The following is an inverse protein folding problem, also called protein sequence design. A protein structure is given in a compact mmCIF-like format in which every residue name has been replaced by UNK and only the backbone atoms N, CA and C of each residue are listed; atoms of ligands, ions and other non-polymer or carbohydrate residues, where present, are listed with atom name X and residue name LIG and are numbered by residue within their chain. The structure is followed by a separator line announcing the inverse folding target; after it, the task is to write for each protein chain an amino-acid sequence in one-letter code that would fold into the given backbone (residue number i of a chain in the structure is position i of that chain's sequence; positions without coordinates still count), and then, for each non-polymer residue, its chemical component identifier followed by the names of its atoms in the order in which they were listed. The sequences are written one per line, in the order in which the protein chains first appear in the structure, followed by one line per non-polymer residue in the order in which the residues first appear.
data_IF_451129411690
#
_entry.id   IF_451129411690
#
_cell.length_a   1.000
_cell.length_b   1.000
_cell.length_c   1.000
_cell.angle_alpha   90.00
_cell.angle_beta   90.00
_cell.angle_gamma   90.00
#
_symmetry.space_group_name_H-M   'P 1'
#
loop_
_entity.id
_entity.type
_entity.pdbx_description
1 polymer ?
#
# COMPACT_ATOMS: atom_id res chain seq x y z
N UNK A 1 -27.11 -11.62 -7.22
CA UNK A 1 -27.09 -10.35 -7.26
C UNK A 1 -27.30 -9.37 -6.04
N UNK A 2 -27.02 -7.86 -6.00
CA UNK A 2 -26.77 -6.84 -4.54
C UNK A 2 -27.97 -7.02 -3.61
N UNK A 3 -29.15 -6.69 -4.73
CA UNK A 3 -31.09 -7.04 -3.57
C UNK A 3 -30.71 -8.50 -2.87
N UNK A 4 -29.88 -9.22 -3.35
CA UNK A 4 -30.33 -10.78 -2.74
C UNK A 4 -29.55 -10.81 -1.74
N UNK A 5 -28.09 -10.25 -1.59
CA UNK A 5 -27.41 -9.95 -0.11
C UNK A 5 -27.78 -9.19 0.06
N UNK A 6 -28.58 -7.96 0.23
CA UNK A 6 -29.12 -6.92 1.15
C UNK A 6 -30.52 -7.82 1.39
N UNK A 7 -31.19 -8.39 0.85
CA UNK A 7 -31.97 -8.85 1.92
C UNK A 7 -31.47 -9.77 2.69
N UNK A 8 -30.70 -11.23 2.15
CA UNK A 8 -29.88 -11.78 3.35
C UNK A 8 -29.78 -11.12 4.96
N UNK A 9 -28.84 -9.94 4.77
CA UNK A 9 -28.13 -8.94 5.48
C UNK A 9 -29.76 -8.40 6.17
N UNK A 10 -30.29 -7.73 5.48
CA UNK A 10 -31.93 -7.37 6.06
C UNK A 10 -32.22 -8.57 7.52
N UNK A 11 -32.62 -9.63 6.48
CA UNK A 11 -33.00 -10.35 7.29
C UNK A 11 -32.06 -10.98 8.76
N UNK A 12 -30.83 -10.98 8.77
CA UNK A 12 -30.18 -11.43 9.78
C UNK A 12 -30.13 -10.10 10.31
N UNK A 13 -30.29 -8.42 10.21
CA UNK A 13 -30.58 -7.55 11.20
C UNK A 13 -31.50 -7.46 11.71
N UNK A 14 -32.26 -7.90 11.24
CA UNK A 14 -33.88 -7.68 11.83
C UNK A 14 -34.01 -8.87 12.94
N UNK A 15 -32.96 -9.62 13.49
CA UNK A 15 -33.06 -10.75 14.53
C UNK A 15 -32.34 -10.40 15.08
N UNK A 16 -31.36 -9.54 14.93
CA UNK A 16 -30.46 -9.45 15.89
C UNK A 16 -30.13 -7.71 16.27
N UNK A 17 -30.25 -6.81 15.12
CA UNK A 17 -30.16 -5.38 15.39
C UNK A 17 -30.93 -4.37 14.30
N UNK A 18 -32.29 -4.57 14.74
CA UNK A 18 -33.43 -3.99 13.80
C UNK A 18 -33.19 -2.69 13.13
N UNK A 19 -32.51 -1.52 13.97
CA UNK A 19 -32.85 -0.03 14.00
C UNK A 19 -31.33 -0.54 12.98
N UNK A 20 -30.31 -1.14 12.74
CA UNK A 20 -29.06 -0.69 11.32
C UNK A 20 -29.56 -1.19 10.64
N UNK A 21 -30.86 -1.98 10.02
CA UNK A 21 -31.89 -1.79 8.82
C UNK A 21 -32.31 -0.55 8.62
N UNK A 22 -32.73 0.40 9.19
CA UNK A 22 -33.05 1.56 9.12
C UNK A 22 -32.35 2.68 8.66
N UNK A 23 -31.18 2.53 9.86
CA UNK A 23 -29.94 3.47 9.57
C UNK A 23 -29.20 2.78 8.29
N UNK A 24 -28.80 1.77 7.89
CA UNK A 24 -27.73 1.40 6.50
C UNK A 24 -28.96 2.28 5.28
N UNK A 25 -29.89 2.44 5.69
CA UNK A 25 -30.56 2.70 4.39
C UNK A 25 -31.10 4.55 4.50
N UNK A 26 -30.27 5.01 5.28
CA UNK A 26 -30.52 6.38 5.55
C UNK A 26 -29.58 7.21 4.54
N UNK A 27 -30.68 7.84 3.34
CA UNK A 27 -29.71 8.23 2.61
C UNK A 27 -29.47 9.67 2.95
N UNK A 28 -30.17 10.65 3.71
CA UNK A 28 -30.08 11.62 3.95
C UNK A 28 -28.55 11.71 4.19
N UNK A 29 -27.99 11.00 5.31
CA UNK A 29 -26.71 11.03 5.94
C UNK A 29 -25.89 10.10 4.87
N UNK A 30 -25.85 8.87 4.32
CA UNK A 30 -24.84 8.27 3.54
C UNK A 30 -25.45 7.88 2.09
N UNK A 31 -26.33 9.29 1.71
CA UNK A 31 -26.17 9.35 0.21
C UNK A 31 -26.09 8.14 -0.71
N UNK A 32 -25.23 7.63 -2.00
CA UNK A 32 -25.52 6.73 -2.74
C UNK A 32 -25.10 5.70 -2.12
N UNK A 33 -24.79 5.57 -1.06
CA UNK A 33 -23.99 4.41 -0.62
C UNK A 33 -24.97 3.60 0.04
N UNK A 34 -25.87 4.28 0.76
CA UNK A 34 -26.97 3.86 1.13
C UNK A 34 -27.92 3.14 0.17
N UNK A 35 -28.19 4.37 -0.56
CA UNK A 35 -29.42 3.95 -2.02
C UNK A 35 -29.31 2.64 -3.00
N UNK A 36 -27.88 2.45 -3.18
CA UNK A 36 -27.17 1.49 -4.30
C UNK A 36 -27.19 0.15 -2.76
N UNK A 37 -27.71 -0.20 -1.96
CA UNK A 37 -27.87 -1.23 -0.86
C UNK A 37 -26.51 -1.40 -0.04
N UNK A 38 -25.45 -1.21 -0.85
CA UNK A 38 -24.22 -1.75 -0.48
C UNK A 38 -23.52 -1.42 0.90
N UNK A 39 -24.12 -0.54 1.87
CA UNK A 39 -23.87 -0.16 3.49
C UNK A 39 -24.86 -1.61 4.15
N UNK A 40 -26.22 -1.80 3.58
CA UNK A 40 -27.17 -2.80 4.22
C UNK A 40 -26.30 -4.38 3.53
N UNK A 41 -25.63 -4.59 2.82
CA UNK A 41 -24.87 -5.68 2.77
C UNK A 41 -23.85 -5.81 3.40
N UNK A 42 -22.96 -5.03 3.52
CA UNK A 42 -21.49 -4.74 4.29
C UNK A 42 -21.54 -5.18 6.27
N UNK A 43 -22.95 -4.45 6.25
CA UNK A 43 -23.55 -4.18 7.97
C UNK A 43 -23.68 -5.57 7.85
N UNK A 44 -24.55 -6.68 7.19
CA UNK A 44 -24.53 -7.87 7.44
C UNK A 44 -23.52 -8.51 7.57
N UNK A 45 -22.24 -8.65 6.67
CA UNK A 45 -21.20 -9.21 7.15
C UNK A 45 -20.40 -8.84 8.14
N UNK A 46 -20.53 -7.77 9.14
CA UNK A 46 -20.21 -7.67 9.82
C UNK A 46 -20.89 -7.54 11.19
N UNK A 47 -21.72 -7.72 11.42
CA UNK A 47 -22.88 -7.36 12.19
C UNK A 47 -22.56 -8.82 13.33
N UNK A 48 -22.12 -8.99 13.28
CA UNK A 48 -21.83 -10.48 14.16
C UNK A 48 -20.50 -10.60 14.90
N UNK A 49 -19.71 -8.88 14.66
CA UNK A 49 -18.25 -8.90 14.88
C UNK A 49 -18.33 -9.03 16.50
N UNK A 50 -17.83 -9.63 17.06
CA UNK A 50 -17.66 -10.18 18.26
C UNK A 50 -15.75 -10.20 18.87
N UNK A 51 -15.44 -8.98 18.82
CA UNK A 51 -13.88 -8.64 19.21
C UNK A 51 -13.91 -7.43 19.86
N UNK A 52 -12.44 -7.47 20.69
CA UNK A 52 -11.95 -6.53 21.81
C UNK A 52 -11.26 -5.41 21.07
N UNK A 53 -10.74 -5.13 19.39
CA UNK A 53 -10.26 -4.23 19.21
C UNK A 53 -10.75 -5.07 17.53
N UNK A 54 -10.57 -3.54 16.57
CA UNK A 54 -10.76 -3.81 15.05
C UNK A 54 -9.17 -2.90 14.68
N UNK A 55 -8.67 -3.51 13.70
CA UNK A 55 -7.37 -2.77 12.65
C UNK A 55 -7.71 -2.52 11.58
N UNK A 56 -7.60 -1.53 11.26
CA UNK A 56 -8.23 -1.39 9.80
C UNK A 56 -6.63 -0.99 9.45
N UNK A 57 -6.67 -1.86 8.09
CA UNK A 57 -5.34 -1.20 7.05
C UNK A 57 -5.83 -0.22 5.85
N UNK A 58 -5.48 0.58 5.60
CA UNK A 58 -5.87 1.98 4.46
C UNK A 58 -7.14 2.71 5.15
N UNK A 59 -6.68 3.96 4.97
CA UNK A 59 -7.46 5.22 5.61
C UNK A 59 -8.95 4.60 4.76
N UNK A 60 -9.33 4.49 3.48
CA UNK A 60 -10.53 4.11 2.76
C UNK A 60 -11.53 3.25 3.46
N UNK A 61 -10.40 2.27 4.11
CA UNK A 61 -11.61 1.01 4.69
C UNK A 61 -11.22 1.11 6.42
N UNK A 62 -10.93 1.97 6.67
CA UNK A 62 -11.33 2.98 8.20
C UNK A 62 -12.08 3.71 8.18
N UNK A 63 -12.47 4.60 7.00
CA UNK A 63 -13.80 5.38 7.14
C UNK A 63 -14.75 4.40 6.21
N UNK A 64 -15.00 3.68 5.96
CA UNK A 64 -15.65 2.60 5.53
C UNK A 64 -16.39 1.94 6.98
N UNK A 65 -15.18 1.44 7.44
CA UNK A 65 -15.82 0.73 8.82
C UNK A 65 -16.43 1.85 10.32
N UNK A 66 -15.67 3.30 10.04
CA UNK A 66 -16.78 4.02 10.61
C UNK A 66 -18.26 4.09 10.35
N UNK A 67 -18.66 4.61 8.87
CA UNK A 67 -19.57 4.66 8.66
C UNK A 67 -20.58 3.06 9.23
N UNK A 68 -19.90 1.90 9.40
CA UNK A 68 -20.61 0.56 8.99
C UNK A 68 -20.42 0.38 11.07
N UNK A 69 -19.17 1.01 11.62
CA UNK A 69 -19.84 0.81 13.66
C UNK A 69 -20.80 2.27 13.77
N UNK A 70 -21.21 3.25 13.03
CA UNK A 70 -21.65 4.09 13.36
C UNK A 70 -23.46 3.32 13.52
N UNK A 71 -23.76 2.74 11.84
CA UNK A 71 -25.09 2.34 11.43
C UNK A 71 -25.18 0.88 12.51
N UNK A 72 -24.41 0.08 13.12
CA UNK A 72 -24.41 -1.01 13.47
C UNK A 72 -24.11 -0.71 15.51
N UNK A 73 -23.74 0.66 15.86
CA UNK A 73 -23.87 1.19 16.93
C UNK A 73 -22.64 0.57 17.86
N UNK A 74 -22.06 -0.02 17.15
CA UNK A 74 -20.28 -0.65 17.30
C UNK A 74 -19.96 0.10 18.10
N UNK A 75 -19.18 -0.39 19.65
CA UNK A 75 -18.25 0.44 20.56
C UNK A 75 -17.12 0.10 20.65
N UNK A 76 -16.84 -1.06 20.37
CA UNK A 76 -15.24 -1.42 20.45
C UNK A 76 -14.29 -0.36 19.82
N UNK A 77 -12.79 -0.33 20.15
CA UNK A 77 -11.83 0.69 19.69
C UNK A 77 -11.16 -0.11 18.65
N UNK A 78 -11.16 0.92 17.56
CA UNK A 78 -10.17 0.75 16.17
C UNK A 78 -9.41 1.17 16.20
N UNK A 79 -7.96 0.72 15.60
CA UNK A 79 -6.91 1.36 14.95
C UNK A 79 -6.98 1.44 13.45
N UNK A 80 -6.24 2.54 13.23
CA UNK A 80 -6.02 2.67 11.63
C UNK A 80 -4.63 2.57 11.48
N UNK A 81 -3.78 1.83 10.68
CA UNK A 81 -2.63 2.04 9.95
C UNK A 81 -3.09 2.51 8.53
N UNK A 82 -2.03 3.79 8.27
CA UNK A 82 -2.31 4.32 7.12
C UNK A 82 -0.85 3.75 6.43
N UNK A 83 -1.00 3.55 4.70
CA UNK A 83 0.08 3.46 4.22
C UNK A 83 0.56 4.65 3.28
N UNK A 84 1.78 4.60 2.49
CA UNK A 84 1.98 5.74 1.41
C UNK A 84 0.78 6.18 0.79
N UNK A 85 -0.02 5.22 0.18
CA UNK A 85 -1.19 6.18 -0.99
C UNK A 85 -2.13 7.04 0.33
N UNK A 86 -1.97 6.78 1.47
CA UNK A 86 -3.08 7.32 2.33
C UNK A 86 -2.42 8.57 2.29
N UNK A 87 -1.43 9.09 2.81
CA UNK A 87 -0.48 10.15 2.81
C UNK A 87 -0.08 10.81 1.34
N UNK A 88 -0.10 10.12 0.72
CA UNK A 88 0.59 10.85 -0.51
C UNK A 88 -0.41 11.00 -1.66
N UNK A 89 -0.57 10.01 -2.60
CA UNK A 89 -1.50 10.21 -3.75
C UNK A 89 -3.00 10.94 -3.20
N UNK A 90 -3.55 10.04 -2.46
CA UNK A 90 -5.18 9.96 -2.06
C UNK A 90 -5.44 11.44 -1.65
N UNK A 91 -4.96 12.04 -0.89
CA UNK A 91 -5.17 13.65 -0.21
C UNK A 91 -4.28 14.37 -1.39
N UNK A 92 -3.71 14.37 -2.26
CA UNK A 92 -3.28 15.25 -3.76
C UNK A 92 -4.16 14.89 -4.82
N UNK A 93 -4.96 14.02 -4.98
CA UNK A 93 -5.58 13.82 -5.96
C UNK A 93 -7.70 14.19 -5.03
N UNK A 94 -7.72 13.80 -3.81
CA UNK A 94 -9.22 14.27 -3.58
C UNK A 94 -9.21 15.60 -2.90
N UNK A 95 -7.60 15.96 -2.32
CA UNK A 95 -8.01 17.25 -1.15
C UNK A 95 -7.77 16.72 0.00
N UNK A 96 -6.68 17.39 0.58
CA UNK A 96 -6.41 17.36 1.76
C UNK A 96 -7.38 16.59 3.09
N UNK A 97 -8.54 17.13 3.16
CA UNK A 97 -9.79 16.89 4.12
C UNK A 97 -10.59 15.69 3.85
N UNK A 98 -9.67 14.64 2.95
CA UNK A 98 -10.41 13.48 2.45
C UNK A 98 -11.10 12.55 3.61
N UNK A 99 -9.89 12.53 4.66
CA UNK A 99 -10.00 11.67 5.82
C UNK A 99 -10.52 12.48 7.57
N UNK A 100 -10.84 13.72 7.20
CA UNK A 100 -11.11 14.70 8.26
C UNK A 100 -12.46 13.61 9.00
N UNK A 101 -13.26 12.99 8.88
CA UNK A 101 -13.92 12.56 9.93
C UNK A 101 -13.74 11.40 10.29
N UNK A 102 -12.78 10.71 9.44
CA UNK A 102 -11.68 9.39 10.17
C UNK A 102 -10.73 10.16 11.11
N UNK A 103 -10.00 10.93 11.00
CA UNK A 103 -9.28 11.76 11.98
C UNK A 103 -10.08 12.20 13.30
N UNK A 104 -11.08 12.09 13.28
CA UNK A 104 -12.07 12.84 14.28
C UNK A 104 -12.62 11.78 15.12
N UNK A 105 -12.89 10.71 14.26
CA UNK A 105 -13.17 9.87 15.05
C UNK A 105 -12.19 8.21 15.79
N UNK A 106 -11.92 8.26 15.00
CA UNK A 106 -10.43 7.34 15.22
C UNK A 106 -9.93 7.63 16.44
N UNK A 107 -9.34 6.80 17.38
CA UNK A 107 -8.82 6.79 18.14
C UNK A 107 -7.15 7.24 18.03
N UNK A 108 -6.95 6.25 17.48
CA UNK A 108 -5.10 5.93 16.98
C UNK A 108 -4.90 5.52 15.45
N UNK A 109 -3.70 6.63 15.08
CA UNK A 109 -3.20 5.77 13.98
C UNK A 109 -2.03 5.29 13.90
N UNK A 110 -1.60 4.11 13.13
CA UNK A 110 -0.17 3.76 12.67
C UNK A 110 0.43 4.00 11.47
N UNK A 111 1.49 4.74 11.29
CA UNK A 111 1.90 4.78 10.37
C UNK A 111 3.84 4.16 10.43
N UNK A 112 3.97 4.32 8.77
CA UNK A 112 5.24 3.21 8.74
C UNK A 112 6.44 3.70 9.13
N UNK A 113 6.57 5.89 9.44
CA UNK A 113 7.35 6.42 9.44
C UNK A 113 7.74 7.73 9.92
N UNK A 114 8.65 8.27 10.62
CA UNK A 114 8.77 9.47 10.61
C UNK A 114 8.70 10.38 10.18
N UNK A 115 8.56 10.34 9.01
CA UNK A 115 8.18 11.05 7.21
C UNK A 115 6.09 11.46 7.41
N UNK A 116 6.26 9.84 7.05
CA UNK A 116 4.62 9.39 7.17
C UNK A 116 3.64 10.26 8.16
N UNK A 117 4.60 10.44 9.33
CA UNK A 117 3.88 10.79 10.88
C UNK A 117 3.73 12.22 10.47
N UNK A 118 4.81 13.04 9.97
CA UNK A 118 4.83 14.39 9.76
C UNK A 118 3.80 14.91 8.89
N UNK A 119 3.83 13.79 7.80
CA UNK A 119 2.97 14.40 6.75
C UNK A 119 1.00 14.22 7.04
N UNK A 120 1.12 13.06 7.90
CA UNK A 120 -0.49 12.98 8.43
C UNK A 120 -0.61 14.23 9.39
N UNK A 121 0.23 14.82 10.17
CA UNK A 121 -0.02 15.68 11.02
C UNK A 121 -0.03 17.11 10.02
N UNK A 122 -0.04 17.25 9.21
CA UNK A 122 0.27 18.09 8.24
C UNK A 122 -1.23 18.46 7.41
N UNK A 123 -1.53 17.17 7.52
CA UNK A 123 -3.35 16.78 6.85
C UNK A 123 -4.32 16.66 7.79
N UNK A 124 -3.98 17.67 8.92
CA UNK A 124 -4.97 17.94 10.35
C UNK A 124 -5.13 17.17 11.31
N UNK A 125 -4.31 16.45 11.44
CA UNK A 125 -4.77 14.97 12.46
C UNK A 125 -3.68 15.16 13.49
N UNK A 126 -4.02 15.43 14.84
CA UNK A 126 -3.84 15.22 15.74
C UNK A 126 -2.72 14.27 16.02
N UNK A 127 -0.94 14.92 16.60
CA UNK A 127 -0.05 14.46 16.68
C UNK A 127 -0.12 13.25 17.78
N UNK A 128 -0.59 13.74 18.69
CA UNK A 128 -1.10 12.56 20.05
C UNK A 128 -1.85 11.33 19.82
N UNK A 129 -2.20 11.04 18.45
CA UNK A 129 -2.84 9.88 18.34
C UNK A 129 -2.39 9.55 17.28
N UNK A 130 -1.24 9.63 16.28
CA UNK A 130 -0.36 9.01 15.45
C UNK A 130 1.27 8.62 15.67
N UNK A 131 0.84 7.60 15.99
CA UNK A 131 2.38 6.78 16.40
C UNK A 131 3.08 6.14 15.44
N UNK A 132 4.47 6.20 15.39
CA UNK A 132 4.80 5.40 14.22
C UNK A 132 5.34 3.59 14.30
N UNK A 133 4.72 3.00 13.95
CA UNK A 133 4.72 2.02 14.06
C UNK A 133 5.24 0.88 12.55
N UNK A 134 6.79 0.65 12.50
CA UNK A 134 7.09 0.02 10.92
C UNK A 134 6.72 -1.57 11.09
N UNK A 135 6.65 -1.74 9.26
CA UNK A 135 6.08 -3.14 9.05
C UNK A 135 6.85 -3.79 9.49
N UNK A 136 6.56 -5.23 10.45
CA UNK A 136 7.71 -6.60 10.24
C UNK A 136 7.78 -7.10 9.66
N UNK A 137 9.42 -7.85 9.52
CA UNK A 137 9.41 -8.75 8.51
C UNK A 137 9.16 -10.37 9.66
N UNK A 138 9.34 -11.28 9.21
CA UNK A 138 9.24 -11.97 10.20
C UNK A 138 11.27 -12.97 9.19
N UNK A 139 12.12 -12.41 10.29
CA UNK A 139 13.77 -12.27 10.22
C UNK A 139 14.01 -14.27 9.55
N UNK A 140 13.40 -15.23 10.41
CA UNK A 140 13.42 -16.85 10.11
C UNK A 140 13.25 -16.94 8.23
N UNK A 141 12.42 -15.86 8.05
CA UNK A 141 12.66 -16.24 6.79
C UNK A 141 13.39 -15.43 5.34
N UNK A 142 14.29 -14.71 6.05
CA UNK A 142 15.38 -13.94 5.63
C UNK A 142 17.11 -14.76 6.43
N UNK A 143 17.64 -15.39 6.27
CA UNK A 143 18.82 -16.22 6.50
C UNK A 143 19.91 -15.00 6.12
N UNK A 144 20.64 -14.74 6.77
CA UNK A 144 21.82 -14.02 7.07
C UNK A 144 22.69 -15.10 6.23
N UNK A 145 23.60 -14.25 5.29
CA UNK A 145 24.50 -15.30 4.47
C UNK A 145 25.44 -14.36 4.56
N UNK A 146 27.40 -14.83 5.09
CA UNK A 146 28.19 -13.84 5.43
C UNK A 146 28.69 -13.98 3.50
N UNK A 147 29.37 -12.89 3.17
CA UNK A 147 29.26 -12.53 1.53
C UNK A 147 30.83 -12.57 1.32
N UNK A 148 31.02 -14.06 0.82
CA UNK A 148 32.93 -13.83 0.65
C UNK A 148 32.72 -13.66 -0.42
N UNK A 149 33.69 -13.14 -0.88
CA UNK A 149 34.60 -12.65 -2.05
C UNK A 149 33.57 -11.85 -3.55
N UNK A 150 33.54 -10.33 -3.71
CA UNK A 150 33.09 -9.58 -5.08
C UNK A 150 33.59 -9.73 -5.93
N UNK A 151 33.79 -11.50 -6.47
CA UNK A 151 34.32 -11.68 -7.89
C UNK A 151 33.19 -10.74 -8.78
N UNK A 152 34.08 -10.30 -10.36
CA UNK A 152 33.46 -10.21 -11.27
C UNK A 152 32.17 -11.36 -11.94
N UNK A 153 31.01 -10.85 -12.35
CA UNK A 153 30.35 -9.64 -12.53
C UNK A 153 29.59 -9.24 -11.18
N UNK A 154 30.17 -7.90 -10.65
CA UNK A 154 29.37 -7.26 -9.28
C UNK A 154 27.78 -7.48 -9.65
N UNK A 155 27.12 -7.98 -8.55
CA UNK A 155 25.63 -8.22 -9.04
C UNK A 155 24.85 -7.38 -8.39
N UNK A 156 23.65 -6.46 -9.44
CA UNK A 156 22.73 -5.53 -8.21
C UNK A 156 21.51 -6.09 -8.58
N UNK A 157 20.92 -5.88 -8.01
CA UNK A 157 19.44 -6.04 -7.40
C UNK A 157 18.64 -4.95 -7.13
N UNK A 158 17.32 -5.23 -8.18
CA UNK A 158 16.23 -4.30 -7.50
C UNK A 158 14.58 -5.04 -7.85
N UNK A 159 14.08 -4.54 -6.96
CA UNK A 159 12.28 -5.05 -6.68
C UNK A 159 11.55 -4.36 -6.34
N UNK A 160 10.72 -4.39 -7.88
CA UNK A 160 10.09 -3.15 -7.86
C UNK A 160 8.95 -3.36 -8.58
N UNK A 161 7.43 -2.97 -8.49
CA UNK A 161 6.76 -2.23 -9.56
C UNK A 161 7.08 -1.57 -10.34
N UNK A 162 6.83 -1.72 -11.71
CA UNK A 162 7.39 -0.83 -13.27
C UNK A 162 6.26 0.37 -13.03
N UNK A 163 6.41 0.89 -11.89
CA UNK A 163 5.87 2.62 -12.22
C UNK A 163 6.38 3.55 -11.54
N UNK A 164 6.03 4.91 -11.98
CA UNK A 164 7.33 5.85 -11.73
C UNK A 164 8.02 5.81 -10.91
N UNK A 165 7.26 6.02 -9.66
CA UNK A 165 7.62 6.50 -8.26
C UNK A 165 8.50 5.29 -8.10
N UNK A 166 9.06 4.48 -8.91
CA UNK A 166 9.83 3.27 -8.52
C UNK A 166 10.89 3.43 -8.63
N UNK A 167 11.50 4.36 -10.00
CA UNK A 167 12.75 5.50 -10.59
C UNK A 167 13.66 4.27 -11.50
N UNK A 168 12.97 3.42 -11.87
CA UNK A 168 13.60 2.25 -12.78
C UNK A 168 13.95 3.11 -14.00
N UNK A 169 13.24 3.93 -14.51
CA UNK A 169 13.95 4.60 -15.48
C UNK A 169 15.59 5.04 -15.42
N UNK A 170 15.57 6.04 -13.91
CA UNK A 170 16.84 6.53 -13.34
C UNK A 170 18.09 5.71 -13.02
N UNK A 171 17.63 4.73 -12.67
CA UNK A 171 18.24 3.62 -12.51
C UNK A 171 18.95 2.89 -13.82
N UNK A 172 18.16 3.12 -14.99
CA UNK A 172 18.58 2.48 -16.61
C UNK A 172 19.78 3.63 -16.62
N UNK A 173 19.25 4.75 -16.12
CA UNK A 173 20.02 6.33 -16.81
C UNK A 173 21.73 5.98 -15.89
N UNK A 174 21.18 5.68 -14.79
CA UNK A 174 22.63 5.77 -14.05
C UNK A 174 23.51 4.61 -13.98
N UNK A 175 23.21 2.96 -14.41
CA UNK A 175 23.46 1.97 -14.68
C UNK A 175 24.69 2.12 -16.48
N UNK A 176 23.95 2.97 -16.94
CA UNK A 176 24.48 3.39 -18.30
C UNK A 176 26.36 4.37 -18.19
N UNK A 177 25.73 5.54 -17.23
CA UNK A 177 26.52 6.42 -16.81
C UNK A 177 27.98 5.56 -15.92
N UNK A 178 27.49 4.54 -15.14
CA UNK A 178 28.51 3.69 -14.53
C UNK A 178 29.33 2.72 -15.58
N UNK A 179 28.44 2.33 -16.44
CA UNK A 179 29.37 1.26 -17.63
C UNK A 179 30.59 1.77 -18.37
N UNK A 180 30.27 3.33 -18.84
CA UNK A 180 30.98 4.46 -19.28
C UNK A 180 32.12 4.48 -18.54
N UNK A 181 32.23 4.81 -16.85
CA UNK A 181 32.92 4.75 -16.16
C UNK A 181 34.08 3.69 -15.41
N UNK A 182 33.29 2.53 -15.34
CA UNK A 182 33.90 1.24 -14.65
C UNK A 182 34.57 0.88 -15.72
N UNK A 183 36.02 -0.43 -15.78
CA UNK A 183 36.56 -1.49 -16.19
C UNK A 183 35.88 -2.80 -15.20
N UNK A 184 35.16 -2.38 -14.20
CA UNK A 184 34.08 -3.78 -13.65
C UNK A 184 33.18 -4.36 -14.56
N UNK A 185 33.15 -5.56 -14.77
CA UNK A 185 31.57 -6.25 -15.02
C UNK A 185 30.94 -5.96 -14.04
N UNK A 186 29.00 -5.68 -14.23
CA UNK A 186 28.19 -5.89 -13.57
C UNK A 186 26.85 -5.96 -14.52
N UNK A 187 26.05 -7.16 -13.36
CA UNK A 187 24.69 -6.91 -13.90
C UNK A 187 23.59 -6.90 -12.89
N UNK A 188 22.31 -5.84 -13.53
CA UNK A 188 21.70 -5.90 -12.51
C UNK A 188 20.29 -6.68 -12.84
N UNK A 189 19.88 -7.26 -12.12
CA UNK A 189 18.76 -7.96 -11.68
C UNK A 189 17.09 -6.90 -11.66
N UNK A 190 15.95 -6.54 -12.39
CA UNK A 190 15.20 -6.30 -11.78
C UNK A 190 14.40 -7.18 -12.27
N UNK A 191 13.70 -6.89 -10.62
CA UNK A 191 12.45 -8.06 -10.58
C UNK A 191 11.36 -7.18 -10.43
N UNK A 192 9.81 -7.74 -11.09
CA UNK A 192 8.42 -7.00 -10.63
C UNK A 192 8.46 -6.77 -12.27
N UNK A 193 6.90 -6.35 -12.39
CA UNK A 193 6.42 -5.91 -13.90
C UNK A 193 5.20 -4.56 -13.13
N UNK A 194 5.27 -3.95 -14.48
CA UNK A 194 4.09 -3.21 -14.04
C UNK A 194 3.67 -2.26 -15.27
N UNK A 195 3.08 -1.75 -15.64
CA UNK A 195 2.62 -0.17 -17.30
C UNK A 195 3.90 0.49 -17.55
N UNK A 196 4.85 0.48 -16.87
CA UNK A 196 6.13 1.05 -17.42
C UNK A 196 7.13 -0.32 -18.01
N UNK A 197 6.89 -1.56 -17.84
CA UNK A 197 7.65 -2.81 -18.78
C UNK A 197 7.94 -2.15 -19.91
N UNK A 198 7.35 -1.77 -21.15
CA UNK A 198 7.79 -1.99 -22.64
C UNK A 198 8.49 -0.23 -22.62
N UNK A 199 7.87 0.62 -21.86
CA UNK A 199 8.87 2.17 -21.66
C UNK A 199 10.28 1.64 -21.35
N UNK A 200 10.67 0.82 -20.26
CA UNK A 200 11.58 0.72 -19.80
C UNK A 200 12.72 0.05 -20.48
N UNK A 201 12.26 -1.33 -21.40
CA UNK A 201 12.41 -1.75 -22.15
C UNK A 201 13.20 -1.54 -23.39
N UNK A 202 12.31 -0.69 -23.77
CA UNK A 202 12.96 0.52 -24.79
C UNK A 202 14.09 1.28 -24.54
N UNK A 203 14.39 2.37 -22.95
CA UNK A 203 15.31 2.50 -22.76
C UNK A 203 16.04 2.25 -22.46
N UNK A 204 15.98 0.64 -21.82
CA UNK A 204 17.54 0.31 -21.90
C UNK A 204 18.25 -0.14 -23.24
N UNK A 205 17.55 -0.58 -24.38
CA UNK A 205 18.00 -0.91 -25.52
C UNK A 205 18.48 1.00 -26.25
N UNK A 206 17.95 1.29 -25.98
CA UNK A 206 18.57 3.36 -26.25
C UNK A 206 19.64 3.57 -25.76
N UNK A 207 20.08 3.10 -24.66
CA UNK A 207 20.85 3.33 -23.62
C UNK A 207 22.11 2.11 -23.71
N UNK A 208 21.79 1.31 -24.55
CA UNK A 208 22.48 0.38 -25.09
C UNK A 208 23.40 -0.43 -23.78
N UNK A 209 22.73 -0.78 -22.71
CA UNK A 209 22.43 -1.37 -21.27
C UNK A 209 21.96 -2.88 -21.39
N UNK A 210 21.38 -3.48 -22.72
CA UNK A 210 20.66 -4.24 -22.40
C UNK A 210 21.31 -6.10 -22.05
N UNK A 211 22.83 -5.57 -22.14
CA UNK A 211 23.59 -6.65 -21.87
C UNK A 211 23.92 -7.17 -20.27
N UNK A 212 24.10 -6.22 -20.19
CA UNK A 212 23.98 -5.68 -18.12
C UNK A 212 22.64 -5.59 -17.69
N UNK A 213 21.51 -6.12 -18.36
CA UNK A 213 20.11 -5.76 -17.46
C UNK A 213 19.46 -7.22 -17.92
N UNK A 214 19.36 -7.81 -16.22
CA UNK A 214 18.45 -9.63 -16.55
C UNK A 214 16.72 -8.85 -16.11
N UNK A 215 15.85 -8.70 -17.13
CA UNK A 215 14.34 -8.91 -16.46
C UNK A 215 14.02 -10.02 -16.38
N UNK A 216 13.40 -10.17 -14.81
CA UNK A 216 12.93 -11.55 -14.38
C UNK A 216 11.28 -11.33 -14.56
N UNK A 217 10.43 -10.14 -14.33
CA UNK A 217 9.52 -10.23 -14.42
C UNK A 217 8.87 -10.47 -12.84
N UNK A 218 7.30 -10.62 -12.63
CA UNK A 218 7.30 -10.65 -11.24
C UNK A 218 7.51 -12.23 -11.13
N UNK A 219 8.52 -12.32 -9.75
CA UNK A 219 9.10 -13.49 -9.06
C UNK A 219 8.11 -14.05 -8.06
N UNK A 220 8.47 -15.57 -7.84
CA UNK A 220 7.62 -15.29 -5.88
C UNK A 220 8.90 -14.89 -4.94
N UNK A 221 8.11 -14.91 -3.89
CA UNK A 221 9.02 -14.44 -2.89
C UNK A 221 10.00 -15.52 -2.28
N UNK A 222 9.82 -16.83 -2.49
CA UNK A 222 11.16 -17.54 -2.52
C UNK A 222 12.54 -17.20 -3.14
N UNK A 223 11.76 -17.48 -5.12
CA UNK A 223 12.90 -17.17 -5.81
C UNK A 223 13.59 -15.64 -6.05
N UNK A 224 12.43 -14.73 -5.36
CA UNK A 224 13.04 -13.20 -5.06
C UNK A 224 14.25 -12.91 -4.10
N UNK A 225 13.76 -13.92 -2.85
CA UNK A 225 15.21 -13.63 -1.48
C UNK A 225 16.10 -14.60 -2.09
N UNK A 226 16.43 -15.85 -2.97
CA UNK A 226 17.75 -16.11 -3.68
C UNK A 226 18.40 -15.05 -4.17
N UNK A 227 17.63 -14.36 -5.03
CA UNK A 227 18.28 -13.59 -5.70
C UNK A 227 19.20 -12.36 -5.14
N UNK A 228 18.33 -12.11 -4.26
CA UNK A 228 18.37 -10.68 -3.18
C UNK A 228 19.66 -11.51 -2.34
N UNK A 229 19.61 -12.63 -1.94
CA UNK A 229 20.82 -13.28 -1.52
C UNK A 229 22.04 -13.45 -2.28
N UNK A 230 22.32 -13.47 -3.34
CA UNK A 230 23.66 -13.77 -4.20
C UNK A 230 24.07 -11.71 -4.77
N UNK A 231 22.70 -10.70 -4.46
CA UNK A 231 22.86 -9.49 -4.84
C UNK A 231 24.33 -8.70 -4.35
N UNK A 232 25.01 -8.35 -5.00
CA UNK A 232 25.96 -7.73 -3.64
C UNK A 232 25.64 -6.23 -3.71
N UNK A 233 24.83 -5.65 -4.20
CA UNK A 233 24.08 -4.09 -4.29
C UNK A 233 22.54 -4.35 -4.25
N UNK A 234 21.70 -3.40 -3.66
CA UNK A 234 20.31 -3.59 -3.79
C UNK A 234 20.31 -2.10 -4.04
N UNK A 235 19.59 -1.78 -4.92
CA UNK A 235 18.75 -0.34 -5.40
C UNK A 235 18.09 -0.35 -5.11
N UNK A 236 17.13 0.63 -4.85
CA UNK A 236 16.07 1.33 -4.63
C UNK A 236 15.64 2.87 -5.08
N UNK A 237 15.74 3.21 -6.41
CA UNK A 237 15.96 4.36 -6.94
C UNK A 237 14.75 5.49 -6.51
N UNK A 238 13.65 4.63 -5.95
CA UNK A 238 12.22 5.53 -6.12
C UNK A 238 12.51 7.68 -5.86
N UNK A 239 11.29 7.92 -6.53
CA UNK A 239 10.87 9.24 -6.58
C UNK A 239 9.70 9.57 -6.47
N UNK A 240 9.67 10.58 -6.16
CA UNK A 240 8.16 11.13 -6.13
C UNK A 240 7.53 11.11 -7.69
N UNK A 241 6.45 10.32 -8.00
CA UNK A 241 5.60 10.31 -9.55
C UNK A 241 4.88 12.03 -9.58
N UNK A 242 4.66 11.98 -10.77
CA UNK A 242 3.93 13.49 -11.65
C UNK A 242 2.72 13.54 -10.30
N UNK A 243 1.65 12.24 -10.39
CA UNK A 243 0.85 12.27 -9.69
C UNK A 243 1.00 12.45 -7.86
N UNK A 244 2.03 12.55 -7.38
CA UNK A 244 2.22 13.07 -5.89
C UNK A 244 2.23 11.52 -5.35
N UNK A 245 2.59 10.61 -6.03
CA UNK A 245 2.44 9.15 -5.08
C UNK A 245 4.08 8.93 -5.08
N UNK A 246 4.29 8.26 -3.61
CA UNK A 246 5.71 8.42 -3.03
C UNK A 246 5.60 6.79 -2.40
N UNK A 247 7.26 6.75 -2.00
CA UNK A 247 7.49 5.56 -0.79
C UNK A 247 6.70 6.23 0.02
#
# INVERSE_FOLDING_TARGET
SRAILACKSAMQLLKTNPISVLRSLNIIKYGADAWSLKLLCYTGQISTLDTDVVHCHYGKIADQFRVLRDILGLKQPWITTFYGSDVSHIPHQKGKYIYCELALACPKFLVMSEDMKRRVIALGFNPEKVFVHPVGIFPENYSFGERLNHQDPIRLATVARLVEKKGVDDLLCALAEVKNRTAREFICTIIGDGPLREPLYKLAHERNIDDIIKWTGFMRQEDMINVLSEADIYIQPSKTAANGDME
#
